data_IF_658666953831
#
_entry.id   IF_658666953831
#
_cell.length_a   1.000
_cell.length_b   1.000
_cell.length_c   1.000
_cell.angle_alpha   90.00
_cell.angle_beta   90.00
_cell.angle_gamma   90.00
#
_symmetry.space_group_name_H-M   'P 1'
#
loop_
_entity.id
_entity.type
_entity.pdbx_description
1 polymer ?
#
# COMPACT_ATOMS: atom_id res chain seq x y z
N UNK A 1 -6.46 22.73 42.10
CA UNK A 1 -7.45 22.25 43.10
C UNK A 1 -8.76 22.47 42.22
N UNK A 2 -9.27 20.94 42.08
CA UNK A 2 -10.97 20.68 41.65
C UNK A 2 -11.75 21.42 42.08
N UNK A 3 -12.57 21.94 41.37
CA UNK A 3 -13.53 22.73 41.72
C UNK A 3 -14.80 22.36 42.64
N UNK A 4 -14.75 22.23 43.96
CA UNK A 4 -15.68 22.25 44.83
C UNK A 4 -15.79 20.67 45.04
N UNK A 5 -15.24 20.56 46.35
CA UNK A 5 -15.89 19.36 47.08
C UNK A 5 -17.60 19.49 47.55
N UNK A 6 -18.21 19.89 46.83
CA UNK A 6 -19.61 19.61 46.97
C UNK A 6 -20.27 18.32 46.32
N UNK A 7 -21.49 18.14 46.82
CA UNK A 7 -22.14 17.25 46.69
C UNK A 7 -22.63 16.72 44.88
N UNK A 8 -22.89 17.92 44.22
CA UNK A 8 -22.29 17.90 42.98
C UNK A 8 -21.41 17.70 42.55
N UNK A 9 -20.66 17.37 43.03
CA UNK A 9 -18.64 17.25 42.39
C UNK A 9 -18.35 15.48 42.40
N UNK A 10 -19.91 15.02 42.21
CA UNK A 10 -19.57 13.55 41.32
C UNK A 10 -18.79 13.24 39.99
N UNK A 11 -19.33 14.73 39.07
CA UNK A 11 -18.22 14.77 38.44
C UNK A 11 -16.29 14.99 38.34
N UNK A 12 -15.99 15.63 39.38
CA UNK A 12 -14.95 15.65 39.83
C UNK A 12 -14.29 14.28 40.37
N UNK A 13 -14.81 13.41 40.85
CA UNK A 13 -14.65 12.12 42.10
C UNK A 13 -14.54 11.08 40.55
N UNK A 14 -15.46 10.92 39.48
CA UNK A 14 -15.68 10.62 38.51
C UNK A 14 -14.35 10.91 37.46
N UNK A 15 -14.03 12.01 37.55
CA UNK A 15 -13.20 12.09 36.58
C UNK A 15 -11.47 11.78 37.45
N UNK A 16 -11.34 11.66 38.29
CA UNK A 16 -10.23 11.19 39.23
C UNK A 16 -10.16 9.54 39.43
N UNK A 17 -11.54 9.06 39.22
CA UNK A 17 -11.77 7.61 39.53
C UNK A 17 -11.74 7.00 37.87
N UNK A 18 -11.89 7.45 36.92
CA UNK A 18 -11.94 7.26 35.62
C UNK A 18 -10.18 7.35 34.47
N UNK A 19 -9.51 7.19 35.13
CA UNK A 19 -7.90 7.46 34.66
C UNK A 19 -7.92 6.34 32.92
N UNK A 20 -7.71 7.10 31.76
CA UNK A 20 -7.46 6.50 30.63
C UNK A 20 -6.26 5.65 30.75
N UNK A 21 -6.34 4.06 31.24
CA UNK A 21 -5.25 3.11 30.96
C UNK A 21 -4.97 2.83 29.54
N UNK A 22 -4.28 3.40 28.94
CA UNK A 22 -3.83 2.60 27.53
C UNK A 22 -3.68 4.70 26.64
N UNK A 23 -3.21 4.27 25.15
CA UNK A 23 -3.18 4.88 24.65
C UNK A 23 -4.34 5.98 24.10
N UNK A 24 -4.29 7.24 24.64
CA UNK A 24 -5.11 8.27 24.05
C UNK A 24 -5.30 8.38 22.79
N UNK A 25 -4.76 7.97 21.77
CA UNK A 25 -4.70 8.03 20.79
C UNK A 25 -6.01 6.91 19.80
N UNK A 26 -5.96 5.68 20.84
CA UNK A 26 -6.94 5.12 20.11
C UNK A 26 -8.31 5.56 20.30
N UNK A 27 -8.72 5.10 18.50
CA UNK A 27 -9.97 5.70 18.40
C UNK A 27 -10.82 4.57 18.89
N UNK A 28 -12.14 4.66 19.68
CA UNK A 28 -13.07 3.81 20.06
C UNK A 28 -14.01 4.00 19.13
N UNK A 29 -15.12 2.51 19.07
CA UNK A 29 -15.38 2.45 18.44
C UNK A 29 -17.05 3.26 18.61
N UNK A 30 -17.98 3.83 18.14
CA UNK A 30 -18.95 4.63 18.28
C UNK A 30 -20.31 3.84 17.98
N UNK A 31 -20.14 2.72 17.23
CA UNK A 31 -21.29 2.12 16.57
C UNK A 31 -20.89 0.67 16.53
N UNK A 32 -21.61 -0.50 16.20
CA UNK A 32 -21.47 -1.90 16.11
C UNK A 32 -20.64 -2.27 15.16
N UNK A 33 -19.24 -2.18 15.01
CA UNK A 33 -17.95 -2.67 14.32
C UNK A 33 -19.07 -3.49 12.74
N UNK A 34 -18.83 -3.01 11.35
CA UNK A 34 -19.13 -3.46 10.30
C UNK A 34 -17.57 -4.45 9.91
N UNK A 35 -17.92 -5.69 8.65
CA UNK A 35 -16.87 -6.22 8.47
C UNK A 35 -16.40 -5.13 7.03
N UNK A 36 -15.26 -5.36 7.13
CA UNK A 36 -14.34 -5.03 5.95
C UNK A 36 -14.07 -5.98 4.77
N UNK A 37 -14.45 -5.54 3.45
CA UNK A 37 -14.30 -6.94 2.19
C UNK A 37 -12.99 -5.67 1.81
N UNK A 38 -11.95 -6.65 1.39
CA UNK A 38 -10.82 -6.27 0.82
C UNK A 38 -10.20 -7.05 -0.18
N UNK A 39 -10.13 -6.60 -1.56
CA UNK A 39 -9.39 -7.34 -2.53
C UNK A 39 -8.16 -6.77 -2.75
N UNK A 40 -7.41 -7.89 -3.05
CA UNK A 40 -5.94 -8.30 -3.26
C UNK A 40 -6.01 -8.82 -4.00
N UNK A 41 -4.54 -9.08 -4.58
CA UNK A 41 -3.93 -10.59 -5.19
C UNK A 41 -3.62 -11.62 -3.77
N UNK A 42 -3.90 -13.01 -4.14
CA UNK A 42 -2.91 -14.09 -3.25
C UNK A 42 -1.68 -14.15 -3.37
N UNK A 43 -1.27 -14.09 -4.30
CA UNK A 43 0.27 -14.08 -4.99
C UNK A 43 0.63 -12.94 -5.53
N UNK A 44 1.76 -12.34 -5.44
CA UNK A 44 2.26 -12.07 -6.76
C UNK A 44 4.27 -12.08 -6.16
N UNK A 45 4.92 -12.14 -8.15
CA UNK A 45 6.00 -12.10 -7.97
C UNK A 45 7.10 -11.90 -7.61
N UNK A 46 7.94 -11.91 -7.51
CA UNK A 46 9.28 -10.97 -6.87
C UNK A 46 9.27 -9.80 -7.46
N UNK A 47 9.32 -10.55 -8.95
CA UNK A 47 9.74 -9.02 -10.05
C UNK A 47 8.72 -8.13 -9.77
N UNK A 48 7.59 -8.06 -8.99
CA UNK A 48 6.58 -7.48 -9.07
C UNK A 48 7.05 -5.92 -7.94
N UNK A 49 6.73 -4.91 -8.54
CA UNK A 49 6.96 -3.68 -7.84
C UNK A 49 5.92 -2.76 -7.61
N UNK A 50 4.67 -3.17 -8.10
CA UNK A 50 3.24 -2.49 -7.45
C UNK A 50 1.98 -3.42 -6.90
N UNK A 51 1.41 -2.89 -6.17
CA UNK A 51 0.22 -3.85 -5.65
C UNK A 51 -1.08 -2.61 -5.37
N UNK A 52 -2.15 -3.42 -6.07
CA UNK A 52 -3.19 -2.40 -5.67
C UNK A 52 -4.21 -3.31 -4.59
N UNK A 53 -4.80 -2.58 -3.57
CA UNK A 53 -5.75 -3.33 -2.85
C UNK A 53 -6.85 -2.36 -2.64
N UNK A 54 -8.05 -2.76 -2.34
CA UNK A 54 -9.38 -2.12 -2.95
C UNK A 54 -9.92 -2.37 -1.48
N UNK A 55 -10.53 -1.40 -0.64
CA UNK A 55 -11.64 -1.75 0.50
C UNK A 55 -12.76 -1.34 0.02
N UNK A 56 -13.78 -2.16 0.96
CA UNK A 56 -15.23 -1.80 0.56
C UNK A 56 -16.15 -2.37 1.82
N UNK A 57 -17.05 -1.89 1.81
CA UNK A 57 -17.61 -2.30 3.14
C UNK A 57 -18.53 -3.29 2.61
N UNK A 58 -19.14 -3.76 3.61
CA UNK A 58 -20.24 -5.32 3.89
C UNK A 58 -20.99 -5.57 2.43
N UNK A 59 -21.51 -4.14 1.73
CA UNK A 59 -22.41 -3.95 0.71
C UNK A 59 -21.74 -4.00 -0.29
N UNK A 60 -20.89 -3.58 -0.33
CA UNK A 60 -19.91 -3.80 -1.40
C UNK A 60 -19.75 -2.28 -1.99
N UNK A 61 -19.70 -1.53 -0.79
CA UNK A 61 -19.51 0.34 -1.39
C UNK A 61 -18.14 0.65 -0.75
N UNK A 62 -17.68 1.39 -1.47
CA UNK A 62 -15.97 1.65 -1.87
C UNK A 62 -15.95 2.17 -0.43
N UNK A 63 -14.67 2.00 0.17
CA UNK A 63 -14.74 2.80 1.96
C UNK A 63 -12.98 3.62 1.27
N UNK A 64 -13.51 5.17 1.29
CA UNK A 64 -12.91 6.03 1.35
C UNK A 64 -12.02 6.55 2.90
N UNK A 65 -10.73 6.55 2.94
CA UNK A 65 -10.00 7.11 4.08
C UNK A 65 -9.70 5.77 5.45
N UNK A 66 -9.78 4.16 4.44
CA UNK A 66 -9.55 2.75 5.44
C UNK A 66 -8.04 3.49 5.50
N UNK A 67 -7.01 3.03 6.63
CA UNK A 67 -5.86 2.70 6.56
C UNK A 67 -5.29 1.50 5.83
N UNK A 68 -4.78 1.69 5.03
CA UNK A 68 -3.84 0.11 4.54
C UNK A 68 -2.40 -0.08 4.58
N UNK A 69 -1.89 -0.99 5.50
CA UNK A 69 -1.05 -1.04 5.43
C UNK A 69 -0.12 -2.26 5.05
N UNK A 70 0.68 -2.12 4.29
CA UNK A 70 1.70 -3.54 3.99
C UNK A 70 2.81 -3.73 4.68
N UNK A 71 3.33 -5.33 5.03
CA UNK A 71 4.44 -5.16 6.00
C UNK A 71 5.71 -6.58 5.19
N UNK A 72 6.39 -6.70 4.94
CA UNK A 72 7.58 -7.75 4.88
C UNK A 72 8.44 -8.23 5.32
N UNK A 73 8.79 -8.63 5.76
CA UNK A 73 10.55 -8.90 6.27
C UNK A 73 10.46 -8.15 7.31
N UNK A 74 11.85 -8.05 7.81
CA UNK A 74 12.34 -7.09 9.42
C UNK A 74 12.37 -5.68 8.23
N UNK A 75 11.28 -5.26 8.04
CA UNK A 75 11.47 -3.71 7.32
C UNK A 75 11.60 -3.50 5.87
N UNK A 76 11.70 -5.01 5.23
CA UNK A 76 12.12 -4.88 4.05
C UNK A 76 11.28 -4.15 2.74
N UNK A 77 9.64 -4.16 3.43
CA UNK A 77 8.69 -3.21 2.86
C UNK A 77 7.73 -3.04 4.08
N UNK A 78 7.51 -1.66 4.27
CA UNK A 78 6.85 -1.46 5.24
C UNK A 78 6.17 -0.08 5.10
N UNK A 79 5.05 0.13 4.41
CA UNK A 79 4.19 1.13 3.81
C UNK A 79 2.94 1.41 4.52
N UNK A 80 2.09 2.49 4.47
CA UNK A 80 0.72 2.67 4.93
C UNK A 80 0.17 3.79 4.10
N UNK A 81 -1.06 3.56 3.98
CA UNK A 81 -1.52 4.67 2.99
C UNK A 81 -3.15 4.61 3.44
N UNK A 82 -3.84 5.63 2.68
CA UNK A 82 -4.95 5.97 3.14
C UNK A 82 -5.58 5.00 1.73
N UNK A 83 -7.06 4.67 1.93
CA UNK A 83 -7.25 4.18 0.58
C UNK A 83 -8.31 5.72 -0.13
N UNK A 84 -8.83 5.91 -1.47
CA UNK A 84 -8.80 6.93 -2.01
C UNK A 84 -10.46 6.72 -1.97
N UNK A 85 -10.96 7.65 -2.72
CA UNK A 85 -12.48 8.04 -2.79
C UNK A 85 -13.12 6.53 -3.54
N UNK A 86 -11.98 5.58 -4.39
CA UNK A 86 -12.67 4.38 -4.75
C UNK A 86 -12.67 2.98 -3.90
N UNK A 87 -12.25 3.72 -2.89
CA UNK A 87 -11.67 2.51 -1.96
C UNK A 87 -9.90 1.99 -1.90
N UNK A 88 -9.35 2.25 -2.99
CA UNK A 88 -8.18 1.76 -3.90
C UNK A 88 -6.84 2.83 -2.67
N UNK A 89 -5.73 1.48 -2.52
CA UNK A 89 -4.41 1.75 -1.96
C UNK A 89 -3.79 1.52 -3.18
N UNK A 90 -2.93 2.02 -3.90
CA UNK A 90 -1.85 1.66 -4.62
C UNK A 90 -0.38 1.77 -3.88
N UNK A 91 0.03 0.78 -3.56
CA UNK A 91 1.54 0.62 -3.16
C UNK A 91 2.72 0.78 -4.23
N UNK A 92 3.98 0.78 -4.41
CA UNK A 92 4.56 0.43 -4.92
C UNK A 92 5.90 0.49 -4.42
N UNK A 93 7.20 0.22 -4.99
CA UNK A 93 8.59 0.13 -4.36
C UNK A 93 9.26 -0.49 -5.38
N UNK A 94 10.83 0.28 -4.90
CA UNK A 94 11.84 0.05 -6.08
C UNK A 94 12.72 -1.23 -5.48
N UNK A 95 13.22 -1.97 -6.51
CA UNK A 95 14.07 -3.21 -6.83
C UNK A 95 13.30 -4.03 -6.23
N UNK A 96 14.09 -5.21 -6.43
CA UNK A 96 13.66 -6.41 -5.94
C UNK A 96 12.89 -6.72 -4.75
N UNK A 97 12.02 -7.41 -4.68
CA UNK A 97 11.59 -8.24 -2.95
C UNK A 97 12.07 -9.53 -3.50
N UNK A 98 12.17 -10.41 -2.06
CA UNK A 98 12.59 -11.92 -1.64
C UNK A 98 11.27 -12.50 -1.90
N UNK A 99 11.17 -13.80 -1.62
CA UNK A 99 10.08 -14.38 -1.50
C UNK A 99 9.83 -14.30 0.04
N UNK A 100 8.48 -15.22 0.10
CA UNK A 100 7.99 -15.11 1.20
C UNK A 100 6.59 -14.21 1.57
N UNK A 101 6.16 -13.86 2.79
CA UNK A 101 4.89 -13.48 2.92
C UNK A 101 4.64 -12.23 3.35
N UNK A 102 3.86 -11.03 2.60
CA UNK A 102 3.85 -9.51 2.70
C UNK A 102 2.62 -10.10 3.70
N UNK A 103 2.53 -9.14 4.66
CA UNK A 103 0.77 -8.73 5.50
C UNK A 103 0.39 -7.92 5.23
N UNK A 104 -0.91 -8.25 4.89
CA UNK A 104 -1.77 -6.57 5.04
C UNK A 104 -2.56 -6.54 6.07
N UNK A 105 -2.53 -5.15 6.77
CA UNK A 105 -3.34 -4.44 7.81
C UNK A 105 -4.33 -3.98 7.22
N UNK A 106 -6.20 -3.89 7.42
CA UNK A 106 -6.64 -2.75 7.04
C UNK A 106 -7.27 -2.44 8.18
N UNK A 107 -7.54 -0.98 8.59
CA UNK A 107 -8.07 -0.47 9.63
C UNK A 107 -8.90 0.68 9.22
N UNK A 108 -10.05 0.45 9.92
CA UNK A 108 -11.15 2.05 9.71
C UNK A 108 -11.40 1.64 10.52
N UNK A 109 -12.11 2.94 11.02
CA UNK A 109 -13.17 3.63 12.45
C UNK A 109 -14.66 2.68 12.34
N UNK A 110 -15.21 1.70 13.40
CA UNK A 110 -15.91 1.33 13.52
C UNK A 110 -16.28 0.52 12.61
N UNK A 111 -15.06 -0.62 11.92
CA UNK A 111 -14.67 -1.73 11.09
C UNK A 111 -13.86 -2.56 12.37
N UNK A 112 -13.98 -3.60 12.65
CA UNK A 112 -13.63 -5.05 12.36
C UNK A 112 -12.57 -4.99 11.54
N UNK A 113 -11.24 -5.00 12.03
CA UNK A 113 -9.47 -4.98 11.47
C UNK A 113 -9.56 -5.80 10.23
N UNK A 114 -9.27 -5.74 9.33
CA UNK A 114 -8.55 -6.96 8.19
C UNK A 114 -6.88 -7.14 8.08
N UNK A 115 -6.62 -8.40 8.71
CA UNK A 115 -5.41 -9.05 8.46
C UNK A 115 -5.38 -9.95 7.27
N UNK A 116 -4.73 -10.31 6.19
CA UNK A 116 -4.32 -11.08 5.50
C UNK A 116 -3.14 -11.23 5.23
N UNK A 117 -2.49 -12.17 4.31
CA UNK A 117 -1.19 -12.40 3.71
C UNK A 117 -1.28 -12.38 2.19
N UNK A 118 -0.07 -11.72 1.58
CA UNK A 118 0.11 -12.04 -0.08
C UNK A 118 1.50 -12.69 0.14
N UNK A 119 1.19 -14.15 -0.37
CA UNK A 119 2.56 -14.98 -0.80
C UNK A 119 3.40 -14.25 -2.12
N UNK A 120 4.89 -14.02 -1.91
CA UNK A 120 5.52 -13.47 -2.93
C UNK A 120 6.31 -14.69 -3.48
N UNK A 121 5.88 -15.13 -4.79
CA UNK A 121 6.90 -16.21 -5.18
C UNK A 121 7.92 -16.15 -6.28
N UNK A 122 8.43 -16.97 -6.54
CA UNK A 122 9.59 -16.88 -7.66
C UNK A 122 8.55 -18.01 -8.66
N UNK A 123 8.18 -16.65 -9.45
CA UNK A 123 7.66 -17.83 -10.92
C UNK A 123 8.67 -18.42 -11.80
N UNK A 124 9.99 -18.05 -11.75
CA UNK A 124 10.97 -18.10 -12.69
C UNK A 124 10.78 -17.57 -14.09
N UNK A 125 9.97 -17.14 -14.34
CA UNK A 125 9.25 -16.25 -15.51
C UNK A 125 9.24 -14.43 -15.63
N UNK A 126 10.42 -13.77 -14.76
CA UNK A 126 10.02 -12.28 -14.63
C UNK A 126 10.78 -11.69 -15.79
N UNK A 127 10.10 -11.07 -16.44
CA UNK A 127 10.98 -10.48 -17.17
C UNK A 127 10.46 -8.51 -17.15
N UNK A 128 11.83 -7.75 -16.37
CA UNK A 128 11.74 -6.58 -15.82
C UNK A 128 12.52 -5.85 -17.09
N UNK A 129 12.13 -4.28 -17.33
CA UNK A 129 12.70 -3.52 -18.11
C UNK A 129 14.00 -3.27 -17.64
N UNK A 130 15.24 -3.47 -17.72
CA UNK A 130 16.54 -3.34 -16.97
C UNK A 130 17.00 -1.47 -17.23
N UNK A 131 16.43 -1.25 -18.66
CA UNK A 131 16.44 0.00 -19.34
C UNK A 131 15.67 0.56 -20.10
N UNK A 132 15.60 1.67 -20.60
CA UNK A 132 15.01 2.38 -21.81
C UNK A 132 15.59 3.75 -22.03
N UNK A 133 16.10 2.91 -22.97
CA UNK A 133 16.52 4.11 -23.96
C UNK A 133 16.07 4.85 -24.84
N UNK A 134 16.22 6.27 -25.12
CA UNK A 134 14.91 7.43 -26.41
C UNK A 134 16.77 7.40 -26.92
N UNK A 135 15.98 7.31 -28.21
CA UNK A 135 16.78 7.56 -29.53
C UNK A 135 16.04 8.84 -30.62
N UNK A 136 16.44 9.83 -30.71
CA UNK A 136 15.19 10.85 -31.16
C UNK A 136 16.64 11.62 -32.29
N UNK A 137 18.19 10.75 -32.82
CA UNK A 137 18.67 11.30 -33.55
C UNK A 137 18.45 11.10 -35.08
N UNK A 138 16.89 10.56 -35.58
CA UNK A 138 16.62 10.05 -36.75
C UNK A 138 15.64 11.35 -36.80
N UNK A 139 14.42 12.07 -36.14
CA UNK A 139 13.13 12.52 -36.34
C UNK A 139 13.12 13.82 -35.13
N UNK A 140 14.48 13.55 -34.48
CA UNK A 140 14.31 15.06 -33.03
C UNK A 140 15.80 15.77 -33.19
N UNK A 141 15.40 16.08 -31.90
CA UNK A 141 16.41 17.27 -31.80
C UNK A 141 17.88 16.60 -30.94
N UNK A 142 18.00 14.97 -31.19
CA UNK A 142 18.91 14.60 -30.05
C UNK A 142 19.41 14.85 -28.26
N UNK A 143 18.36 15.42 -27.92
CA UNK A 143 18.34 15.62 -26.25
C UNK A 143 18.21 14.33 -25.90
N UNK A 144 17.94 12.87 -25.99
CA UNK A 144 17.74 12.30 -25.32
C UNK A 144 16.29 12.20 -24.54
N UNK A 145 15.01 12.87 -25.37
CA UNK A 145 13.99 13.19 -24.32
C UNK A 145 12.34 13.17 -25.80
N UNK A 146 12.04 12.88 -25.22
CA UNK A 146 10.59 12.43 -25.93
C UNK A 146 9.69 13.83 -26.05
N UNK A 147 9.69 14.37 -26.99
CA UNK A 147 9.38 15.95 -27.19
C UNK A 147 8.11 15.72 -28.22
N UNK A 148 7.13 16.25 -27.94
CA UNK A 148 5.76 16.29 -28.80
C UNK A 148 6.31 16.85 -30.40
N UNK A 149 6.08 15.90 -31.58
CA UNK A 149 6.04 15.84 -32.63
C UNK A 149 7.11 15.40 -33.02
N UNK A 150 8.54 15.50 -32.55
CA UNK A 150 9.19 14.29 -32.72
C UNK A 150 8.89 12.86 -33.23
N UNK A 151 9.93 11.79 -34.20
CA UNK A 151 10.22 10.80 -34.16
C UNK A 151 11.20 9.97 -33.42
N UNK A 152 10.74 9.33 -32.54
CA UNK A 152 12.03 8.33 -31.70
C UNK A 152 11.53 7.20 -31.81
N UNK A 153 13.19 6.59 -31.40
CA UNK A 153 13.37 4.79 -30.96
C UNK A 153 13.48 4.90 -29.39
N UNK A 154 12.95 3.66 -29.43
CA UNK A 154 12.94 3.53 -27.79
C UNK A 154 13.13 1.73 -27.87
N UNK A 155 14.50 2.00 -27.31
CA UNK A 155 15.28 0.97 -26.87
C UNK A 155 14.62 0.73 -25.51
N UNK A 156 14.23 -0.93 -25.50
CA UNK A 156 13.94 -1.43 -24.12
C UNK A 156 14.49 -3.08 -24.04
N UNK A 157 15.93 -2.77 -22.67
CA UNK A 157 16.39 -3.57 -22.37
C UNK A 157 15.72 -4.43 -21.31
N UNK A 158 15.95 -5.65 -21.49
CA UNK A 158 14.89 -6.51 -20.22
C UNK A 158 15.62 -7.63 -19.55
N UNK A 159 15.32 -7.51 -18.75
CA UNK A 159 16.67 -9.13 -17.50
C UNK A 159 15.40 -9.85 -17.36
N UNK A 160 15.66 -11.06 -17.08
CA UNK A 160 15.03 -11.95 -16.70
C UNK A 160 15.99 -12.30 -15.27
N UNK A 161 15.58 -12.28 -14.35
CA UNK A 161 16.05 -12.79 -13.04
C UNK A 161 16.44 -13.99 -12.87
N UNK A 162 16.29 -15.10 -13.54
CA UNK A 162 16.81 -16.16 -13.62
C UNK A 162 17.60 -16.48 -14.61
N UNK A 163 17.66 -15.77 -15.83
CA UNK A 163 18.57 -16.09 -16.89
C UNK A 163 18.72 -14.60 -17.46
N UNK A 164 20.16 -14.12 -17.81
CA UNK A 164 20.61 -13.17 -18.54
C UNK A 164 20.18 -13.65 -19.76
N UNK A 165 19.22 -13.43 -20.79
CA UNK A 165 19.22 -13.64 -22.18
C UNK A 165 18.94 -11.73 -22.31
N UNK A 166 19.59 -11.45 -23.31
CA UNK A 166 20.07 -10.26 -24.00
C UNK A 166 18.89 -10.31 -25.25
N UNK A 167 17.74 -10.03 -25.39
CA UNK A 167 17.12 -9.42 -26.22
C UNK A 167 17.52 -8.08 -27.02
N UNK A 168 17.79 -7.90 -28.05
CA UNK A 168 18.12 -6.47 -29.13
C UNK A 168 16.82 -6.49 -29.78
N UNK A 169 15.96 -5.95 -29.50
CA UNK A 169 15.02 -5.79 -30.75
C UNK A 169 14.98 -4.98 -31.62
N UNK A 170 15.78 -4.52 -33.02
CA UNK A 170 15.53 -3.86 -33.32
C UNK A 170 13.93 -3.05 -34.06
#
# INVERSE_FOLDING_TARGET
>A
TYPGNTASSWVGAFTQWNNLMGDPAILLWTDTPSSLNVDHPNSINIGSNIIDITVRDEFGEPLSDAWVTILKGDDEIFQSKLSDSNGMATFNWNGNILDGDMKITVTKRNFIPYQNEIMIVDSGDHLNIAEIMIDDNFGGNDDGLLNPGEYVGVHLSFTNLIIQYFIILI
#
